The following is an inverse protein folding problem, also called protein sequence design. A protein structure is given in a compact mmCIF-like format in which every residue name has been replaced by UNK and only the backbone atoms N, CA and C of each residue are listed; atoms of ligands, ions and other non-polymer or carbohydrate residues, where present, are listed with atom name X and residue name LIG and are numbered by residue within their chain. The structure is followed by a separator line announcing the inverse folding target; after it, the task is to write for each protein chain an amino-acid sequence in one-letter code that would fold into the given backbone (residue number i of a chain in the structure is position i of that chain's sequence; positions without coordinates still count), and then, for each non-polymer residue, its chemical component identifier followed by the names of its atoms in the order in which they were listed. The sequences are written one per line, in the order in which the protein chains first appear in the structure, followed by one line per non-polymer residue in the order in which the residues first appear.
data_IF_877542712540
#
_entry.id   IF_877542712540
#
_cell.length_a   1.000
_cell.length_b   1.000
_cell.length_c   1.000
_cell.angle_alpha   90.00
_cell.angle_beta   90.00
_cell.angle_gamma   90.00
#
_symmetry.space_group_name_H-M   'P 1'
#
loop_
_entity.id
_entity.type
_entity.pdbx_description
1 polymer ?
#
# COMPACT_ATOMS: atom_id res chain seq x y z
N UNK A 1 12.61 4.15 -16.82
CA UNK A 1 12.94 4.07 -15.55
C UNK A 1 11.66 3.63 -14.23
N UNK A 2 10.50 3.60 -14.83
CA UNK A 2 9.55 3.52 -14.08
C UNK A 2 9.09 2.06 -13.11
N UNK A 3 9.86 0.62 -13.49
CA UNK A 3 9.95 -0.63 -12.88
C UNK A 3 10.57 -0.72 -11.62
N UNK A 4 11.98 0.37 -11.62
CA UNK A 4 12.48 0.47 -9.90
C UNK A 4 11.23 1.18 -9.22
N UNK A 5 10.61 2.25 -9.26
CA UNK A 5 9.77 3.02 -8.40
C UNK A 5 8.52 1.63 -8.22
N UNK A 6 8.28 1.14 -9.36
CA UNK A 6 6.96 0.33 -8.98
C UNK A 6 7.37 -0.59 -7.63
N UNK A 7 8.66 -1.10 -8.05
CA UNK A 7 9.02 -2.53 -7.66
C UNK A 7 9.29 -2.21 -5.81
N UNK A 8 10.08 -0.82 -5.70
CA UNK A 8 9.80 -0.08 -4.19
C UNK A 8 8.24 0.20 -3.84
N UNK A 9 7.42 0.64 -4.41
CA UNK A 9 6.03 1.06 -3.90
C UNK A 9 5.60 0.14 -3.88
N UNK A 10 6.05 -1.41 -4.61
CA UNK A 10 5.03 -2.88 -4.09
C UNK A 10 5.79 -3.11 -2.95
N UNK A 11 6.89 -3.13 -2.76
CA UNK A 11 7.49 -3.44 -1.13
C UNK A 11 7.24 -2.08 -0.02
N UNK A 12 6.86 -1.31 0.02
CA UNK A 12 5.82 0.11 0.54
C UNK A 12 4.79 -0.50 1.13
N UNK A 13 3.97 -1.34 0.46
CA UNK A 13 2.77 -1.81 0.43
C UNK A 13 2.74 -3.06 1.16
N UNK A 14 3.92 -3.95 0.56
CA UNK A 14 3.97 -5.22 1.04
C UNK A 14 4.41 -5.09 2.77
N UNK A 15 4.84 -3.65 3.37
CA UNK A 15 5.29 -3.39 4.40
C UNK A 15 3.73 -3.52 5.20
N UNK A 16 3.53 -2.00 4.32
CA UNK A 16 2.21 -1.12 5.31
C UNK A 16 0.91 -2.42 5.20
N UNK A 17 0.86 -3.35 4.95
CA UNK A 17 -0.37 -4.24 4.86
C UNK A 17 0.31 -5.62 4.77
N UNK A 18 1.41 -5.83 5.89
CA UNK A 18 2.17 -7.16 5.96
C UNK A 18 1.08 -7.95 7.23
N UNK A 19 1.02 -9.11 7.08
CA UNK A 19 -0.09 -9.78 7.64
C UNK A 19 0.71 -10.17 9.31
N UNK A 20 2.05 -10.03 9.91
CA UNK A 20 2.47 -9.70 10.87
C UNK A 20 2.61 -8.83 11.52
N UNK A 21 1.99 -7.31 11.30
CA UNK A 21 1.23 -6.13 12.12
C UNK A 21 0.77 -6.29 12.54
N UNK A 22 0.80 -6.75 14.03
CA UNK A 22 0.08 -6.36 15.12
C UNK A 22 -1.07 -5.07 15.68
N UNK A 23 -0.48 -3.98 15.00
CA UNK A 23 -1.11 -2.58 14.97
C UNK A 23 -0.64 -1.92 13.54
N UNK A 24 -1.55 -0.87 12.97
CA UNK A 24 -0.93 -0.11 10.87
C UNK A 24 0.44 0.50 11.51
N UNK A 25 1.01 0.49 10.57
CA UNK A 25 1.86 0.87 10.12
C UNK A 25 2.03 2.35 9.42
N UNK A 26 1.30 3.19 10.48
CA UNK A 26 1.13 4.53 10.17
C UNK A 26 2.39 5.22 9.01
N UNK A 27 3.72 5.26 9.36
CA UNK A 27 4.53 5.71 8.67
C UNK A 27 4.60 4.93 7.32
N UNK A 28 4.70 3.86 7.34
CA UNK A 28 4.23 3.20 5.55
C UNK A 28 3.67 3.68 4.97
N UNK A 29 2.23 3.76 5.63
CA UNK A 29 1.04 4.30 5.43
C UNK A 29 0.90 5.81 4.95
N UNK A 30 1.85 6.73 5.61
CA UNK A 30 1.75 7.81 4.83
C UNK A 30 2.95 7.90 4.00
N UNK A 31 3.86 7.32 3.56
CA UNK A 31 5.11 6.96 2.16
C UNK A 31 4.35 6.63 1.20
N UNK A 32 2.84 5.86 1.55
CA UNK A 32 2.53 5.01 0.25
C UNK A 32 1.52 6.57 -0.29
N UNK A 33 1.14 7.31 0.66
CA UNK A 33 -0.04 8.33 -0.03
C UNK A 33 1.33 9.19 -0.07
N UNK A 34 2.21 9.32 -0.02
CA UNK A 34 3.11 10.70 -0.45
C UNK A 34 3.41 10.04 -1.34
N UNK A 35 3.90 8.65 -1.90
CA UNK A 35 4.19 8.38 -3.04
C UNK A 35 3.54 8.52 -4.33
N UNK A 36 1.95 8.48 -4.17
CA UNK A 36 0.88 8.90 -4.85
C UNK A 36 0.32 9.91 -5.29
N UNK A 37 0.39 10.77 -4.34
CA UNK A 37 0.51 12.23 -4.26
C UNK A 37 1.53 13.32 -4.77
N UNK A 38 2.37 12.43 -4.84
CA UNK A 38 4.05 13.37 -5.24
C UNK A 38 4.31 13.09 -6.95
N UNK A 39 2.97 12.23 -7.31
CA UNK A 39 2.73 11.29 -8.75
C UNK A 39 4.15 10.23 -8.92
N UNK A 40 4.56 9.97 -8.06
CA UNK A 40 5.95 8.92 -8.79
C UNK A 40 5.38 7.96 -8.64
N UNK A 41 3.93 7.61 -8.80
CA UNK A 41 3.54 6.26 -8.76
C UNK A 41 1.75 6.75 -9.71
N UNK A 42 1.60 6.25 -10.69
CA UNK A 42 0.48 6.41 -11.20
C UNK A 42 -1.18 5.92 -9.99
N UNK A 43 -2.21 7.07 -9.25
CA UNK A 43 -3.09 6.65 -8.97
C UNK A 43 -3.57 5.28 -9.24
N UNK A 44 -3.84 4.96 -10.59
CA UNK A 44 -4.76 3.76 -11.28
C UNK A 44 -3.64 2.79 -10.53
N UNK A 45 -2.24 2.36 -10.83
CA UNK A 45 -1.27 1.63 -10.44
C UNK A 45 -1.49 1.73 -9.02
N UNK A 46 -1.84 1.97 -8.17
CA UNK A 46 -1.59 2.22 -6.87
C UNK A 46 -2.86 1.49 -6.18
N UNK A 47 -4.14 1.83 -6.46
CA UNK A 47 -5.38 1.29 -6.54
C UNK A 47 -5.58 -0.27 -7.08
N UNK A 48 -5.17 -0.57 -7.85
CA UNK A 48 -4.74 -1.22 -8.38
C UNK A 48 -4.01 -2.66 -7.44
N UNK A 49 -2.84 -2.57 -6.83
CA UNK A 49 -1.94 -3.08 -5.88
C UNK A 49 -2.87 -3.15 -4.32
N UNK A 50 -3.66 -2.13 -3.91
CA UNK A 50 -4.45 -2.25 -2.63
C UNK A 50 -5.82 -2.93 -3.13
N UNK A 51 -6.24 -2.94 -4.64
CA UNK A 51 -7.33 -4.03 -4.91
C UNK A 51 -6.91 -5.43 -4.53
N UNK A 52 -5.54 -5.64 -5.26
CA UNK A 52 -5.37 -7.47 -4.82
C UNK A 52 -4.96 -7.25 -3.52
N UNK A 53 -4.65 -6.79 -2.57
CA UNK A 53 -4.51 -6.87 -0.86
C UNK A 53 -5.35 -7.37 -0.72
N UNK A 54 -6.79 -6.20 -0.78
CA UNK A 54 -8.15 -6.47 -0.40
C UNK A 54 -8.85 -7.96 -1.21
N UNK A 55 -8.20 -8.74 -1.94
CA UNK A 55 -8.57 -9.80 -2.32
C UNK A 55 -7.78 -11.08 -1.56
N UNK A 56 -6.57 -11.00 -0.87
CA UNK A 56 -6.09 -11.61 -0.07
C UNK A 56 -7.09 -12.46 1.41
N UNK A 57 -6.82 -13.43 1.14
CA UNK A 57 -7.96 -14.51 2.58
C UNK A 57 -7.32 -14.15 4.00
N UNK A 58 -6.15 -13.48 4.32
CA UNK A 58 -5.90 -13.13 5.78
C UNK A 58 -6.76 -11.77 5.50
N UNK A 59 -7.02 -11.63 7.13
CA UNK A 59 -8.16 -10.33 7.54
C UNK A 59 -7.28 -9.03 7.54
N UNK A 60 -6.32 -9.58 8.15
CA UNK A 60 -5.03 -8.59 9.10
C UNK A 60 -4.97 -7.72 7.32
N UNK A 61 -3.87 -8.52 6.60
CA UNK A 61 -3.78 -7.46 5.09
C UNK A 61 -4.94 -6.91 4.72
N UNK A 62 -6.15 -7.62 4.68
CA UNK A 62 -7.13 -7.07 3.94
C UNK A 62 -7.91 -5.30 5.04
N UNK A 63 -7.75 -5.55 5.93
CA UNK A 63 -7.70 -4.60 7.53
C UNK A 63 -6.86 -3.16 7.20
N UNK A 64 -5.62 -3.72 6.93
CA UNK A 64 -4.48 -2.72 6.76
C UNK A 64 -4.24 -2.16 5.45
N UNK A 65 -4.99 -3.04 4.82
CA UNK A 65 -5.18 -2.26 3.58
C UNK A 65 -6.25 -1.19 3.22
N UNK A 66 -7.40 -1.62 4.15
CA UNK A 66 -8.65 -0.49 4.08
C UNK A 66 -8.16 0.85 4.92
N UNK A 67 -7.17 0.75 5.94
CA UNK A 67 -6.97 1.93 6.42
C UNK A 67 -5.94 2.64 5.56
N UNK A 68 -5.23 1.76 4.74
CA UNK A 68 -4.23 2.74 4.36
C UNK A 68 -5.09 3.79 2.96
N UNK A 69 -6.43 2.84 2.36
CA UNK A 69 -7.54 3.69 1.43
C UNK A 69 -8.42 4.53 2.34
N UNK A 70 -8.51 4.84 3.48
CA UNK A 70 -9.28 5.23 4.37
C UNK A 70 -8.28 7.20 4.50
N UNK A 71 -6.97 6.80 5.04
CA UNK A 71 -5.54 7.87 5.08
C UNK A 71 -5.34 8.70 3.40
N UNK A 72 -5.84 8.18 1.75
CA UNK A 72 -5.48 8.46 1.10
C UNK A 72 -6.35 9.38 0.55
#
# INVERSE_FOLDING_TARGET
MDFFKRSKFDKLIEKATSEMLIESDIESTIAVCDNVRSQEISPKYAVQCLKKRLQCDNPNVVLHSFDVISFS
#
